data_IF_171254380214
#
_entry.id   IF_171254380214
#
_cell.length_a   1.000
_cell.length_b   1.000
_cell.length_c   1.000
_cell.angle_alpha   90.00
_cell.angle_beta   90.00
_cell.angle_gamma   90.00
#
_symmetry.space_group_name_H-M   'P 1'
#
loop_
_entity.id
_entity.type
_entity.pdbx_description
1 polymer ?
#
# COMPACT_ATOMS: atom_id res chain seq x y z
N UNK A 1 4.89 10.11 27.91
CA UNK A 1 4.42 10.82 26.47
C UNK A 1 3.79 9.77 25.62
N UNK A 2 2.84 10.25 24.79
CA UNK A 2 2.87 9.54 23.49
C UNK A 2 3.59 9.87 22.35
N UNK A 3 3.75 8.06 21.88
CA UNK A 3 4.75 8.57 20.33
C UNK A 3 4.06 9.69 19.27
N UNK A 4 4.39 10.36 18.77
CA UNK A 4 3.67 10.95 17.57
C UNK A 4 4.38 10.33 15.98
N UNK A 5 3.23 10.76 15.20
CA UNK A 5 3.26 9.88 14.51
C UNK A 5 3.51 11.10 13.32
N UNK A 6 3.99 10.95 11.60
CA UNK A 6 3.87 12.00 10.50
C UNK A 6 2.42 10.99 9.89
N UNK A 7 2.57 9.86 10.25
CA UNK A 7 1.52 8.70 9.37
C UNK A 7 1.16 7.92 10.37
N UNK A 8 0.51 7.41 10.76
CA UNK A 8 -0.51 6.59 10.94
C UNK A 8 -1.70 5.77 11.01
N UNK A 9 -1.76 5.08 9.84
CA UNK A 9 -2.92 4.11 9.37
C UNK A 9 -2.80 2.95 9.17
N UNK A 10 -4.17 2.48 9.29
CA UNK A 10 -4.45 1.06 9.37
C UNK A 10 -5.78 0.93 8.84
N UNK A 11 -5.62 0.07 7.25
CA UNK A 11 -6.81 0.54 6.75
C UNK A 11 -6.96 -1.24 6.19
N UNK A 12 -8.44 -1.78 5.87
CA UNK A 12 -8.79 -3.10 5.20
C UNK A 12 -8.65 -2.82 3.68
N UNK A 13 -8.07 -3.48 2.93
CA UNK A 13 -7.86 -3.42 2.07
C UNK A 13 -9.62 -3.61 0.68
N UNK A 14 -10.06 -4.78 1.33
CA UNK A 14 -11.44 -5.58 0.52
C UNK A 14 -12.38 -4.83 1.65
N UNK A 15 -13.78 -4.05 0.92
CA UNK A 15 -14.87 -3.23 0.85
C UNK A 15 -15.72 -4.57 2.08
N UNK A 16 -15.50 -5.89 1.68
CA UNK A 16 -16.01 -6.78 2.97
C UNK A 16 -14.72 -7.41 3.66
N UNK A 17 -15.41 -6.80 4.72
CA UNK A 17 -14.30 -6.99 6.02
C UNK A 17 -14.30 -8.49 6.08
N UNK A 18 -14.70 -9.23 5.80
CA UNK A 18 -14.31 -10.53 6.37
C UNK A 18 -13.74 -11.07 5.29
N UNK A 19 -13.27 -10.72 4.32
CA UNK A 19 -11.34 -11.67 3.37
C UNK A 19 -10.60 -10.16 4.27
N UNK A 20 -10.16 -10.92 4.99
CA UNK A 20 -8.68 -10.42 5.82
C UNK A 20 -7.59 -10.09 4.70
N UNK A 21 -7.69 -8.75 4.29
CA UNK A 21 -6.75 -7.97 3.95
C UNK A 21 -6.54 -6.57 4.17
N UNK A 22 -5.34 -6.27 4.75
CA UNK A 22 -5.26 -4.54 5.45
C UNK A 22 -3.84 -4.26 5.02
N UNK A 23 -3.65 -2.81 5.09
CA UNK A 23 -2.12 -2.27 5.01
C UNK A 23 -2.16 -1.39 6.47
N UNK A 24 -0.78 -1.75 7.12
CA UNK A 24 -0.48 -0.96 7.92
C UNK A 24 0.79 0.37 7.76
N UNK A 25 0.91 1.30 7.73
CA UNK A 25 1.73 2.68 7.32
C UNK A 25 2.01 3.05 9.02
N UNK A 26 3.15 2.93 9.10
CA UNK A 26 3.26 4.29 10.18
C UNK A 26 4.95 4.60 10.11
N UNK A 27 4.83 5.94 10.69
CA UNK A 27 6.46 6.49 10.31
C UNK A 27 6.37 7.45 11.56
N UNK A 28 7.03 7.49 12.90
CA UNK A 28 7.54 8.03 13.91
C UNK A 28 7.75 9.30 13.70
N UNK A 29 7.14 10.79 13.76
CA UNK A 29 7.83 12.05 14.40
C UNK A 29 8.53 11.69 15.35
N UNK A 30 9.59 12.23 15.10
CA UNK A 30 11.16 12.02 16.22
C UNK A 30 11.55 13.62 15.95
N UNK A 31 10.42 14.35 15.97
CA UNK A 31 10.94 16.09 15.87
C UNK A 31 11.63 16.22 17.01
N UNK A 32 10.86 15.78 18.47
CA UNK A 32 10.71 16.28 19.97
C UNK A 32 11.61 15.28 20.50
N UNK A 33 12.91 14.05 19.56
CA UNK A 33 13.47 13.24 20.41
C UNK A 33 14.85 14.00 20.99
N UNK A 34 15.30 14.18 21.82
CA UNK A 34 16.68 15.04 21.93
C UNK A 34 17.59 14.66 21.72
N UNK A 35 18.75 15.16 20.97
CA UNK A 35 19.95 14.89 20.02
C UNK A 35 21.20 14.57 20.48
N UNK A 36 21.12 13.73 22.56
CA UNK A 36 22.18 14.25 22.94
C UNK A 36 22.13 12.80 23.65
N UNK A 37 23.37 12.50 23.91
CA UNK A 37 24.25 11.59 24.50
C UNK A 37 24.09 9.88 24.03
N UNK A 38 24.61 9.38 23.09
CA UNK A 38 25.10 8.57 22.40
C UNK A 38 24.66 6.96 23.42
N UNK A 39 23.65 6.60 24.18
CA UNK A 39 23.30 5.20 24.96
C UNK A 39 22.09 4.51 24.52
N UNK A 40 21.19 5.44 23.92
CA UNK A 40 19.55 5.26 23.09
C UNK A 40 19.62 5.26 21.70
N UNK A 41 19.63 4.86 20.96
CA UNK A 41 19.44 4.38 19.81
C UNK A 41 17.96 4.03 19.64
N UNK A 42 17.16 5.49 20.28
CA UNK A 42 15.71 5.39 20.25
C UNK A 42 15.36 5.48 18.67
N UNK A 43 15.20 4.27 17.42
CA UNK A 43 15.32 4.27 16.71
C UNK A 43 13.76 4.47 15.92
N UNK A 44 13.53 5.30 15.04
CA UNK A 44 12.25 5.86 14.39
C UNK A 44 11.82 4.67 14.21
N UNK A 45 10.06 4.66 14.89
CA UNK A 45 10.06 3.45 14.11
C UNK A 45 9.09 3.49 12.62
N UNK A 46 9.78 2.53 12.12
CA UNK A 46 9.14 2.96 10.33
C UNK A 46 8.70 1.81 9.74
N UNK A 47 7.25 1.67 9.90
CA UNK A 47 6.79 0.24 9.72
C UNK A 47 5.82 0.51 8.36
N UNK A 48 6.14 -0.54 7.25
CA UNK A 48 5.07 -1.05 6.08
C UNK A 48 4.41 -2.21 5.91
N UNK A 49 3.22 -2.68 5.98
CA UNK A 49 3.03 -3.96 6.45
C UNK A 49 1.48 -4.02 5.37
N UNK A 50 2.04 -5.45 4.94
CA UNK A 50 1.04 -5.70 3.24
C UNK A 50 0.07 -7.25 3.96
N UNK A 51 -1.14 -7.50 3.77
CA UNK A 51 -1.30 -8.87 4.13
C UNK A 51 -2.91 -8.90 3.50
N UNK A 52 -2.24 -10.45 3.19
CA UNK A 52 -3.82 -10.61 2.34
C UNK A 52 -3.99 -12.33 2.36
N UNK A 53 -5.25 -12.66 3.54
CA UNK A 53 -5.71 -13.85 3.54
C UNK A 53 -4.87 -14.31 5.11
N UNK A 54 -3.48 -14.87 4.32
CA UNK A 54 -2.81 -15.89 5.47
C UNK A 54 -0.98 -15.15 4.46
N UNK A 55 -0.82 -14.46 3.79
CA UNK A 55 0.31 -14.42 3.67
C UNK A 55 0.42 -12.67 3.61
N UNK A 56 1.48 -12.23 4.43
CA UNK A 56 1.95 -11.01 5.17
C UNK A 56 3.37 -10.57 4.53
N UNK A 57 3.48 -9.54 4.03
CA UNK A 57 5.07 -8.75 3.79
C UNK A 57 4.90 -7.89 4.60
N UNK A 58 6.29 -7.65 5.54
CA UNK A 58 6.52 -6.70 6.55
C UNK A 58 7.95 -6.34 5.55
N UNK A 59 8.13 -4.96 5.32
CA UNK A 59 9.14 -4.48 4.50
C UNK A 59 9.94 -3.46 5.76
N UNK A 60 11.17 -3.41 5.92
CA UNK A 60 12.15 -3.03 6.68
C UNK A 60 12.27 -1.43 6.16
N UNK A 61 12.47 -0.40 6.64
CA UNK A 61 12.67 1.14 6.01
C UNK A 61 13.77 1.71 7.46
N UNK A 62 15.12 1.70 7.08
CA UNK A 62 15.82 2.22 7.94
C UNK A 62 16.08 3.85 7.35
N UNK A 63 16.38 4.83 8.48
CA UNK A 63 16.43 6.19 8.83
C UNK A 63 17.79 6.38 9.26
N UNK A 64 18.52 5.46 9.96
CA UNK A 64 19.70 5.11 10.40
C UNK A 64 20.55 6.16 10.38
N UNK A 65 21.19 6.05 8.64
CA UNK A 65 22.10 6.82 8.00
C UNK A 65 21.88 7.49 6.71
N UNK A 66 22.64 8.06 5.71
CA UNK A 66 22.14 8.60 4.72
C UNK A 66 21.88 8.23 3.43
N UNK A 67 22.38 6.96 3.61
CA UNK A 67 22.14 5.81 2.46
C UNK A 67 21.04 5.14 3.07
N UNK A 68 20.87 4.85 4.07
CA UNK A 68 19.57 4.03 4.52
C UNK A 68 18.02 4.81 4.02
N UNK A 69 18.69 6.35 4.48
CA UNK A 69 17.48 6.83 4.34
C UNK A 69 17.19 7.63 2.55
N UNK A 70 17.60 7.39 2.10
CA UNK A 70 17.84 6.89 0.30
C UNK A 70 17.07 6.49 -0.18
N UNK A 71 18.17 5.13 0.60
CA UNK A 71 17.64 3.68 -0.14
C UNK A 71 15.74 3.55 -0.03
N UNK A 72 15.65 4.08 1.63
CA UNK A 72 14.04 3.84 2.33
C UNK A 72 13.63 5.00 1.11
N UNK A 73 13.77 5.79 1.24
CA UNK A 73 12.87 6.87 0.01
C UNK A 73 13.10 6.20 -1.32
N UNK A 74 14.05 5.68 -1.84
CA UNK A 74 13.83 5.00 -3.24
C UNK A 74 12.43 3.72 -3.54
N UNK A 75 12.79 2.77 -1.71
CA UNK A 75 11.90 1.72 -1.97
C UNK A 75 10.75 2.34 -2.54
N UNK A 76 10.07 3.47 -1.32
CA UNK A 76 9.03 4.04 -1.05
C UNK A 76 8.57 4.23 -2.35
N UNK A 77 8.91 4.85 -2.91
CA UNK A 77 8.56 5.15 -4.53
C UNK A 77 8.02 4.47 -5.35
N UNK A 78 9.01 3.73 -5.39
CA UNK A 78 9.24 2.37 -6.45
C UNK A 78 7.72 1.56 -5.47
N UNK A 79 7.35 1.37 -5.00
CA UNK A 79 6.18 0.87 -4.27
C UNK A 79 4.94 1.73 -4.97
N UNK A 80 4.90 2.41 -5.08
CA UNK A 80 3.86 3.36 -4.95
C UNK A 80 3.89 4.00 -6.49
N UNK A 81 4.83 3.81 -7.44
CA UNK A 81 5.20 3.88 -8.47
C UNK A 81 4.22 2.58 -9.08
N UNK A 82 4.48 1.43 -8.52
CA UNK A 82 3.79 0.01 -9.44
C UNK A 82 2.79 -0.67 -9.32
N UNK A 83 2.37 0.27 -7.61
CA UNK A 83 0.64 0.22 -7.09
C UNK A 83 0.38 1.08 -8.24
N UNK A 84 0.53 2.21 -8.35
CA UNK A 84 -0.23 3.32 -9.42
C UNK A 84 -0.23 2.63 -10.83
N UNK A 85 0.84 1.77 -11.06
CA UNK A 85 0.73 1.41 -12.06
C UNK A 85 -0.09 0.12 -12.52
N UNK A 86 -0.16 -1.15 -11.33
CA UNK A 86 -1.19 -1.68 -11.58
C UNK A 86 -2.56 -1.37 -10.99
N UNK A 87 -2.96 -0.41 -10.82
CA UNK A 87 -4.94 0.19 -10.41
C UNK A 87 -4.73 0.27 -12.04
N UNK A 88 -3.58 1.13 -12.46
CA UNK A 88 -4.02 1.98 -13.81
C UNK A 88 -4.23 0.48 -15.05
N UNK A 89 -3.68 -0.63 -14.82
CA UNK A 89 -4.03 -1.82 -15.45
C UNK A 89 -5.16 -2.34 -15.05
N UNK A 90 -5.81 -2.51 -13.78
CA UNK A 90 -6.86 -3.02 -13.46
C UNK A 90 -8.00 -2.21 -14.20
N UNK A 91 -7.71 -0.81 -14.19
CA UNK A 91 -9.13 0.13 -14.18
C UNK A 91 -8.97 -0.26 -16.66
N UNK A 92 -8.10 -0.49 -17.28
CA UNK A 92 -7.84 -1.08 -18.17
C UNK A 92 -8.80 -2.37 -18.77
N UNK A 93 -8.41 -3.18 -17.87
CA UNK A 93 -9.23 -5.00 -17.86
C UNK A 93 -10.22 -4.48 -17.75
N UNK A 94 -10.97 -3.67 -16.81
CA UNK A 94 -11.84 -3.54 -16.39
C UNK A 94 -12.91 -3.34 -17.69
N UNK A 95 -12.47 -2.09 -17.98
CA UNK A 95 -13.11 -1.49 -19.51
C UNK A 95 -13.44 -2.29 -20.57
N UNK A 96 -12.37 -3.09 -20.54
CA UNK A 96 -12.46 -4.36 -21.59
C UNK A 96 -13.40 -5.53 -21.45
N UNK A 97 -13.67 -5.67 -20.31
CA UNK A 97 -14.41 -6.81 -19.54
C UNK A 97 -15.87 -6.33 -20.06
N UNK A 98 -16.10 -5.12 -19.30
CA UNK A 98 -17.49 -4.37 -19.83
C UNK A 98 -18.06 -4.39 -20.99
N UNK A 99 -16.65 -3.70 -21.51
CA UNK A 99 -17.27 -3.88 -23.13
C UNK A 99 -17.60 -5.37 -23.93
N UNK A 100 -16.72 -6.27 -23.50
CA UNK A 100 -16.96 -7.66 -24.19
C UNK A 100 -18.57 -8.49 -23.56
N UNK A 101 -18.99 -7.84 -22.07
CA UNK A 101 -19.95 -8.43 -21.90
C UNK A 101 -21.21 -7.73 -22.31
N UNK A 102 -20.53 -6.05 -23.07
CA UNK A 102 -22.08 -5.08 -23.83
C UNK A 102 -22.28 -6.25 -25.18
N UNK A 103 -21.13 -6.18 -25.93
CA UNK A 103 -21.39 -7.24 -26.99
C UNK A 103 -22.05 -8.54 -26.89
N UNK A 104 -21.66 -9.52 -26.11
CA UNK A 104 -22.46 -10.62 -25.93
C UNK A 104 -23.37 -10.54 -25.62
N UNK A 105 -23.77 -9.59 -24.55
CA UNK A 105 -25.47 -9.37 -24.48
C UNK A 105 -25.99 -8.74 -26.07
N UNK A 106 -25.67 -8.07 -26.53
CA UNK A 106 -26.05 -7.87 -27.98
C UNK A 106 -26.32 -8.79 -29.23
N UNK A 107 -25.07 -9.73 -29.08
CA UNK A 107 -25.22 -10.51 -29.66
C UNK A 107 -26.33 -11.65 -29.22
N UNK A 108 -26.91 -12.12 -28.52
CA UNK A 108 -27.53 -12.79 -27.71
C UNK A 108 -28.84 -12.59 -27.93
N UNK A 109 -29.16 -11.13 -27.75
CA UNK A 109 -30.39 -10.49 -27.99
C UNK A 109 -30.91 -10.41 -29.60
N UNK A 110 -29.99 -9.98 -30.34
CA UNK A 110 -30.20 -10.22 -31.95
C UNK A 110 -30.19 -11.63 -32.22
N UNK A 111 -29.63 -12.82 -31.29
CA UNK A 111 -29.87 -14.09 -32.00
C UNK A 111 -31.26 -14.72 -31.08
N UNK A 112 -32.14 -13.91 -30.45
CA UNK A 112 -33.11 -14.37 -29.80
C UNK A 112 -34.26 -13.80 -30.51
N UNK A 113 -33.99 -13.00 -31.74
CA UNK A 113 -35.28 -12.18 -32.28
C UNK A 113 -35.35 -12.94 -33.72
N UNK A 114 -34.58 -14.01 -34.04
CA UNK A 114 -35.13 -14.77 -35.36
C UNK A 114 -35.06 -16.50 -34.77
#
# INVERSE_FOLDING_TARGET
MSKKYHVQRREFLNTYTNWRAYIIAMVEDTSEKPFCCDDHRSGSEVIFELASCHDEIELHFSLANATDRDNSLHKANKLAEVVNAFRDAIEKEIAIINERQTTQQHTRAAAAVH
#
